data_IF_467946541981
#
_entry.id   IF_467946541981
#
_cell.length_a   1.000
_cell.length_b   1.000
_cell.length_c   1.000
_cell.angle_alpha   90.00
_cell.angle_beta   90.00
_cell.angle_gamma   90.00
#
_symmetry.space_group_name_H-M   'P 1'
#
loop_
_entity.id
_entity.type
_entity.pdbx_description
1 polymer ?
#
# COMPACT_ATOMS: atom_id res chain seq x y z
N UNK A 1 8.79 -1.69 29.92
CA UNK A 1 8.90 -1.14 28.18
C UNK A 1 6.99 -0.61 27.97
N UNK A 2 7.11 0.24 28.08
CA UNK A 2 5.70 1.13 27.21
C UNK A 2 5.18 1.18 25.93
N UNK A 3 4.77 0.48 25.22
CA UNK A 3 4.48 0.63 23.63
C UNK A 3 2.89 0.35 23.79
N UNK A 4 2.38 1.32 23.75
CA UNK A 4 0.89 1.15 23.66
C UNK A 4 0.73 3.15 23.67
N UNK A 5 -0.25 3.42 22.74
CA UNK A 5 -0.71 4.60 22.60
C UNK A 5 0.21 5.42 21.58
N UNK A 6 0.33 5.48 20.38
CA UNK A 6 0.68 6.82 19.36
C UNK A 6 0.30 5.79 17.94
N UNK A 7 -1.67 5.98 18.20
CA UNK A 7 -2.49 5.93 16.77
C UNK A 7 -3.70 6.27 16.60
N UNK A 8 -4.14 7.27 16.70
CA UNK A 8 -5.38 7.73 16.67
C UNK A 8 -5.71 9.14 15.78
N UNK A 9 -4.25 10.17 15.46
CA UNK A 9 -4.72 11.26 14.89
C UNK A 9 -2.88 11.82 14.23
N UNK A 10 -2.29 10.77 14.35
CA UNK A 10 -0.97 11.61 13.18
C UNK A 10 -1.59 11.16 11.70
N UNK A 11 -2.30 12.31 10.92
CA UNK A 11 -2.08 12.30 9.75
C UNK A 11 -0.38 12.16 9.23
N UNK A 12 0.18 11.25 9.22
CA UNK A 12 1.49 11.08 8.19
C UNK A 12 1.43 11.70 7.22
N UNK A 13 1.51 12.99 6.55
CA UNK A 13 2.63 13.42 5.27
C UNK A 13 3.48 12.83 4.94
N UNK A 14 3.64 12.79 3.34
CA UNK A 14 4.87 12.56 2.75
C UNK A 14 4.96 13.32 1.66
N UNK A 15 6.48 13.74 1.80
CA UNK A 15 6.62 14.45 0.05
C UNK A 15 6.52 13.12 -0.84
N UNK A 16 5.79 12.76 -1.84
CA UNK A 16 5.51 11.62 -2.16
C UNK A 16 6.14 11.38 -3.71
N UNK A 17 6.53 12.11 -4.08
CA UNK A 17 7.77 12.50 -5.80
C UNK A 17 9.01 11.98 -5.03
N UNK A 18 10.00 12.49 -3.99
CA UNK A 18 11.53 11.72 -3.62
C UNK A 18 10.88 10.38 -3.38
N UNK A 19 9.81 10.22 -2.35
CA UNK A 19 9.16 8.82 -2.50
C UNK A 19 9.20 7.78 -3.06
N UNK A 20 8.68 8.09 -4.30
CA UNK A 20 8.17 7.05 -5.79
C UNK A 20 9.66 7.73 -6.62
N UNK A 21 10.24 8.22 -6.75
CA UNK A 21 11.80 8.18 -7.00
C UNK A 21 12.73 7.18 -6.48
N UNK A 22 12.83 7.50 -5.70
CA UNK A 22 13.39 6.43 -4.73
C UNK A 22 13.08 5.04 -4.71
N UNK A 23 11.78 4.47 -5.04
CA UNK A 23 11.30 3.81 -4.50
C UNK A 23 11.00 2.64 -6.38
N UNK A 24 11.40 3.96 -6.54
CA UNK A 24 11.13 3.05 -8.57
C UNK A 24 9.78 2.86 -9.10
N UNK A 25 9.07 3.73 -8.55
CA UNK A 25 7.83 3.44 -9.04
C UNK A 25 7.11 5.02 -9.24
N UNK A 26 6.86 4.07 -10.83
CA UNK A 26 6.03 5.36 -12.03
C UNK A 26 4.26 5.43 -11.65
N UNK A 27 4.22 6.74 -10.92
CA UNK A 27 2.74 7.14 -11.25
C UNK A 27 2.22 7.65 -12.17
N UNK A 28 1.17 7.26 -13.19
CA UNK A 28 0.15 7.70 -13.77
C UNK A 28 -0.60 9.01 -13.67
N UNK A 29 -1.39 8.44 -13.35
CA UNK A 29 -3.28 9.17 -13.16
C UNK A 29 -3.40 8.64 -11.71
N UNK A 30 -2.95 7.94 -10.81
CA UNK A 30 -3.75 7.60 -9.91
C UNK A 30 -3.53 8.28 -8.61
N UNK A 31 -4.89 8.01 -8.27
CA UNK A 31 -5.00 8.84 -7.01
C UNK A 31 -4.49 8.07 -5.60
N UNK A 32 -4.76 6.92 -5.74
CA UNK A 32 -4.37 5.53 -4.28
C UNK A 32 -3.03 5.36 -4.77
N UNK A 33 -2.22 4.95 -3.98
CA UNK A 33 -1.16 4.04 -3.70
C UNK A 33 -1.48 3.33 -2.52
N UNK A 34 -1.64 1.28 -2.97
CA UNK A 34 -1.72 0.64 -2.05
C UNK A 34 -0.63 -0.11 -1.37
N UNK A 35 0.16 0.49 -0.45
CA UNK A 35 1.54 0.08 0.23
C UNK A 35 1.35 -1.11 1.19
N UNK A 36 1.36 -2.89 0.64
CA UNK A 36 1.20 -4.09 0.83
C UNK A 36 2.55 -4.58 1.52
N UNK A 37 2.40 -4.91 2.83
CA UNK A 37 4.00 -5.50 3.76
C UNK A 37 3.97 -6.76 3.89
N UNK A 38 4.27 -7.62 2.66
CA UNK A 38 3.91 -8.85 2.48
C UNK A 38 3.96 -9.93 3.49
N UNK A 39 4.84 -10.19 4.10
CA UNK A 39 5.30 -10.74 5.48
C UNK A 39 4.83 -9.37 6.87
N UNK A 40 3.91 -8.62 6.78
CA UNK A 40 2.77 -8.06 7.62
C UNK A 40 2.14 -8.89 8.81
N UNK A 41 1.19 -8.38 8.71
CA UNK A 41 -0.23 -8.69 9.84
C UNK A 41 -0.46 -9.81 8.73
N UNK A 42 -0.91 -10.79 8.93
CA UNK A 42 -1.17 -11.95 8.15
C UNK A 42 -2.71 -11.39 7.31
N UNK A 43 -3.91 -11.07 8.17
CA UNK A 43 -5.24 -10.52 8.28
C UNK A 43 -5.25 -9.06 7.10
N UNK A 44 -4.85 -8.60 7.91
CA UNK A 44 -4.30 -7.05 6.65
C UNK A 44 -3.77 -7.36 5.12
N UNK A 45 -2.88 -8.51 5.47
CA UNK A 45 -2.06 -8.52 3.67
C UNK A 45 -3.19 -9.68 3.45
N UNK A 46 -3.90 -10.02 3.89
CA UNK A 46 -5.59 -11.19 2.77
C UNK A 46 -6.10 -10.04 2.66
N UNK A 47 -6.72 -9.28 3.11
CA UNK A 47 -7.76 -8.31 3.52
C UNK A 47 -7.26 -6.97 2.02
N UNK A 48 -5.55 -6.46 1.82
CA UNK A 48 -5.31 -6.32 0.66
C UNK A 48 -5.79 -7.20 -0.60
N UNK A 49 -5.16 -8.15 -0.67
CA UNK A 49 -5.53 -8.96 -1.78
C UNK A 49 -6.40 -9.44 -2.28
N UNK A 50 -7.83 -9.34 -1.04
CA UNK A 50 -9.43 -9.26 -1.29
C UNK A 50 -9.73 -8.31 -2.26
N UNK A 51 -9.12 -7.09 -1.66
CA UNK A 51 -9.32 -5.64 -2.30
C UNK A 51 -9.15 -5.75 -3.51
N UNK A 52 -7.59 -6.24 -3.78
CA UNK A 52 -6.47 -5.76 -5.02
C UNK A 52 -7.60 -6.38 -6.32
N UNK A 53 -7.46 -7.62 -5.94
CA UNK A 53 -7.67 -8.76 -6.96
C UNK A 53 -9.09 -8.41 -7.99
N UNK A 54 -10.31 -7.31 -6.98
CA UNK A 54 -11.11 -7.88 -8.60
C UNK A 54 -11.08 -6.59 -8.98
N UNK A 55 -9.98 -5.57 -8.39
CA UNK A 55 -9.78 -3.82 -8.93
C UNK A 55 -8.43 -3.50 -9.25
N UNK A 56 -7.73 -4.54 -9.84
CA UNK A 56 -6.20 -5.49 -10.11
C UNK A 56 -5.57 -4.01 -11.56
N UNK A 57 -6.63 -3.38 -12.18
CA UNK A 57 -6.56 -3.23 -13.28
C UNK A 57 -7.29 -1.30 -13.37
N UNK A 58 -7.44 -1.46 -11.96
CA UNK A 58 -8.18 0.20 -11.81
C UNK A 58 -7.42 1.26 -12.01
N UNK A 59 -7.76 2.29 -12.70
CA UNK A 59 -6.04 3.51 -13.28
C UNK A 59 -6.47 4.19 -12.15
N UNK A 60 -7.15 4.09 -10.84
CA UNK A 60 -7.41 5.23 -9.71
C UNK A 60 -6.72 4.94 -8.48
N UNK A 61 -6.22 3.47 -8.56
CA UNK A 61 -4.99 2.53 -7.25
C UNK A 61 -3.73 2.13 -8.02
N UNK A 62 -2.44 2.33 -7.33
CA UNK A 62 -1.64 1.58 -7.77
C UNK A 62 -1.24 0.50 -6.48
N UNK A 63 -0.99 -0.46 -7.07
CA UNK A 63 -0.52 -1.36 -5.95
C UNK A 63 1.06 -1.50 -6.11
N UNK A 64 1.51 -1.54 -4.78
CA UNK A 64 3.28 -1.51 -4.30
C UNK A 64 3.22 -2.55 -3.27
N UNK A 65 4.05 -3.59 -3.17
CA UNK A 65 4.45 -4.26 -2.06
C UNK A 65 6.17 -3.82 -1.30
N UNK A 66 6.00 -3.95 -0.72
CA UNK A 66 7.27 -3.98 0.46
C UNK A 66 8.14 -5.13 -0.07
N UNK A 67 9.59 -5.22 -0.37
CA UNK A 67 10.18 -6.03 -0.67
C UNK A 67 10.69 -6.86 0.60
N UNK A 68 10.10 -7.68 1.55
CA UNK A 68 9.91 -8.29 2.76
C UNK A 68 9.55 -9.86 1.83
N UNK A 69 10.29 -10.64 1.17
CA UNK A 69 10.22 -12.62 0.98
C UNK A 69 10.05 -11.94 -0.60
N UNK A 70 11.11 -11.81 -1.31
CA UNK A 70 11.18 -12.49 -2.65
C UNK A 70 10.02 -11.82 -3.82
N UNK A 71 10.19 -10.59 -5.07
CA UNK A 71 9.73 -10.19 -5.75
C UNK A 71 9.02 -11.26 -6.60
N UNK A 72 9.91 -12.57 -6.58
CA UNK A 72 9.06 -13.44 -7.66
C UNK A 72 8.32 -14.39 -6.78
N UNK A 73 7.95 -14.55 -5.44
CA UNK A 73 6.96 -15.05 -4.69
C UNK A 73 5.44 -14.59 -5.11
N UNK A 74 5.91 -13.03 -4.69
CA UNK A 74 4.70 -12.47 -4.64
C UNK A 74 4.08 -12.53 -6.32
N UNK A 75 4.94 -12.37 -6.60
CA UNK A 75 4.51 -12.55 -8.51
C UNK A 75 3.68 -13.80 -8.81
N UNK A 76 4.12 -14.98 -8.45
CA UNK A 76 4.00 -16.31 -8.50
C UNK A 76 2.14 -16.46 -7.75
N UNK A 77 2.50 -16.29 -6.79
CA UNK A 77 0.98 -15.96 -5.87
C UNK A 77 -0.14 -15.41 -6.84
N UNK A 78 0.16 -14.09 -7.34
CA UNK A 78 -0.79 -13.29 -8.25
C UNK A 78 -0.98 -14.33 -9.28
N UNK A 79 -0.75 -14.92 -9.96
CA UNK A 79 -0.63 -15.80 -11.12
C UNK A 79 -1.86 -16.58 -10.82
N UNK A 80 -1.33 -17.22 -9.75
CA UNK A 80 -2.06 -18.82 -9.25
C UNK A 80 -3.88 -18.09 -8.69
N UNK A 81 -3.35 -16.65 -8.08
CA UNK A 81 -4.85 -15.69 -7.87
C UNK A 81 -5.35 -15.38 -9.12
N UNK A 82 -5.11 -15.65 -10.02
CA UNK A 82 -5.40 -15.32 -11.58
C UNK A 82 -4.74 -14.27 -12.66
N UNK A 83 -4.24 -13.50 -11.69
CA UNK A 83 -3.25 -12.15 -12.38
C UNK A 83 -1.94 -12.70 -13.22
N UNK A 84 -2.10 -12.43 -14.68
CA UNK A 84 -1.44 -13.22 -15.56
C UNK A 84 -0.22 -12.15 -15.73
N UNK A 85 -0.80 -10.47 -16.22
CA UNK A 85 0.22 -9.45 -15.84
C UNK A 85 0.34 -8.89 -14.32
N UNK A 86 1.56 -8.83 -13.72
CA UNK A 86 1.79 -8.44 -13.47
C UNK A 86 3.51 -7.32 -13.15
N UNK A 87 3.14 -6.78 -14.40
CA UNK A 87 4.05 -5.23 -14.84
C UNK A 87 3.96 -4.14 -14.22
N UNK A 88 2.56 -3.91 -14.13
CA UNK A 88 2.13 -2.76 -12.95
C UNK A 88 2.54 -2.40 -11.66
N UNK A 89 3.06 -3.58 -10.70
CA UNK A 89 2.86 -3.46 -9.28
C UNK A 89 4.48 -3.20 -9.31
N UNK A 90 4.41 -2.23 -8.19
CA UNK A 90 5.27 -1.58 -7.67
C UNK A 90 6.35 -2.29 -6.48
N UNK A 91 7.28 -2.52 -6.60
CA UNK A 91 8.23 -3.36 -5.11
C UNK A 91 8.86 -2.26 -4.78
N UNK A 92 8.91 -2.14 -3.43
CA UNK A 92 9.72 -1.20 -2.59
C UNK A 92 10.58 -1.47 -1.87
N UNK A 93 11.67 -1.11 -1.30
CA UNK A 93 12.89 -1.87 -1.04
C UNK A 93 12.33 -1.42 0.90
N UNK A 94 11.67 -2.43 1.84
CA UNK A 94 11.87 -2.44 2.78
C UNK A 94 12.66 -1.09 3.73
N UNK A 95 13.71 -1.26 3.62
CA UNK A 95 14.34 0.00 4.21
C UNK A 95 13.84 1.93 3.83
N UNK A 96 13.57 1.92 2.32
CA UNK A 96 13.31 2.93 2.13
C UNK A 96 11.75 2.96 2.27
N UNK A 97 10.45 2.08 2.25
CA UNK A 97 9.47 2.50 2.90
C UNK A 97 9.61 2.99 4.84
N UNK A 98 10.46 2.13 5.00
CA UNK A 98 10.81 2.92 6.98
C UNK A 98 11.44 3.82 7.00
N UNK A 99 11.93 4.52 6.29
CA UNK A 99 12.96 6.04 6.12
C UNK A 99 11.74 7.03 6.11
N UNK A 100 10.61 6.56 5.03
CA UNK A 100 9.14 7.59 4.80
C UNK A 100 8.19 7.54 5.67
N UNK A 101 8.58 6.72 6.78
CA UNK A 101 7.51 6.41 8.10
C UNK A 101 6.43 5.46 7.85
N UNK A 102 6.43 4.32 6.96
CA UNK A 102 5.36 3.71 6.69
C UNK A 102 5.65 2.12 7.12
N UNK A 103 4.31 1.27 7.42
CA UNK A 103 4.24 0.44 8.51
C UNK A 103 5.31 -1.11 7.88
N UNK A 104 5.47 -1.74 8.56
CA UNK A 104 6.42 -2.67 8.14
C UNK A 104 5.11 -3.82 8.37
N UNK A 105 4.24 -3.72 9.51
CA UNK A 105 3.04 -4.66 9.64
C UNK A 105 1.80 -4.23 9.13
N UNK A 106 1.43 -2.86 8.94
CA UNK A 106 0.28 -2.72 8.30
C UNK A 106 0.13 -2.30 7.02
N UNK A 107 -0.32 -2.69 6.22
CA UNK A 107 -1.09 -1.99 4.65
C UNK A 107 -1.21 -0.06 4.95
N UNK A 108 0.05 0.49 3.96
CA UNK A 108 -0.10 1.88 4.10
C UNK A 108 -1.17 2.37 2.99
N UNK A 109 -1.68 3.53 2.70
CA UNK A 109 -2.75 4.00 2.06
C UNK A 109 -2.35 5.18 1.75
N UNK A 110 -1.24 5.76 0.54
CA UNK A 110 -1.12 6.89 0.27
C UNK A 110 -2.40 8.15 -0.73
N UNK A 111 -2.89 8.55 -0.11
CA UNK A 111 -4.06 9.52 -0.89
C UNK A 111 -2.98 10.71 -1.52
N UNK A 112 -2.90 10.79 -3.01
CA UNK A 112 -1.73 12.04 -3.48
C UNK A 112 -2.75 12.81 -3.76
N UNK A 113 -1.99 14.07 -3.25
CA UNK A 113 -2.58 15.63 -3.22
C UNK A 113 -2.00 16.56 -4.11
N UNK A 114 -2.37 17.27 -4.84
CA UNK A 114 -2.54 17.90 -5.72
C UNK A 114 -1.39 19.37 -5.18
N UNK A 115 -0.69 19.15 -4.11
CA UNK A 115 0.25 19.49 -3.66
C UNK A 115 1.64 19.13 -3.56
N UNK A 116 1.61 18.19 -4.34
CA UNK A 116 3.27 17.01 -4.31
C UNK A 116 3.13 16.18 -2.71
N UNK A 117 1.87 16.32 -2.13
CA UNK A 117 2.12 15.46 -0.55
C UNK A 117 1.02 14.49 -0.72
N UNK A 118 1.29 13.23 -0.05
CA UNK A 118 0.88 12.03 -0.08
C UNK A 118 -0.03 12.16 1.57
N UNK A 119 -1.25 12.13 1.49
CA UNK A 119 -1.87 11.72 3.07
C UNK A 119 -1.41 10.31 3.40
N UNK A 120 -1.24 10.05 4.18
CA UNK A 120 -1.10 8.24 4.90
C UNK A 120 -2.25 7.97 5.54
N UNK A 121 -2.98 6.71 5.24
CA UNK A 121 -3.67 5.91 6.17
C UNK A 121 -2.91 4.36 6.29
N UNK A 122 -3.09 3.93 7.44
CA UNK A 122 -2.46 2.81 8.25
C UNK A 122 -4.00 1.86 8.34
N UNK A 123 -4.10 0.96 6.88
CA UNK A 123 -5.65 0.31 7.04
C UNK A 123 -5.14 -1.03 7.84
N UNK A 124 -5.66 -0.19 9.05
CA UNK A 124 -5.59 -1.58 10.70
C UNK A 124 -6.58 -0.92 11.38
N UNK A 125 -7.61 -0.70 10.59
CA UNK A 125 -8.68 -0.22 11.89
C UNK A 125 -10.12 -1.50 11.73
N UNK A 126 -10.02 -2.11 13.28
CA UNK A 126 -10.24 -3.19 14.03
C UNK A 126 -11.83 -3.58 12.83
N UNK A 127 -12.74 -2.75 12.51
CA UNK A 127 -13.98 -2.40 12.11
C UNK A 127 -13.97 -2.56 11.05
N UNK A 128 -12.87 -2.51 9.91
CA UNK A 128 -12.50 -2.58 8.78
C UNK A 128 -12.82 -1.27 7.92
N UNK A 129 -13.51 0.15 8.73
CA UNK A 129 -13.83 1.44 8.02
C UNK A 129 -13.07 2.25 7.10
N UNK A 130 -11.27 1.69 7.37
CA UNK A 130 -10.71 1.91 6.34
C UNK A 130 -11.00 1.36 4.64
N UNK A 131 -11.48 -0.09 4.72
CA UNK A 131 -11.39 -0.32 3.68
C UNK A 131 -12.77 -0.02 3.01
N UNK A 132 -13.97 0.10 3.67
CA UNK A 132 -15.09 0.09 3.51
C UNK A 132 -15.05 1.47 2.70
N UNK A 133 -14.43 2.49 3.35
CA UNK A 133 -14.31 3.81 2.73
C UNK A 133 -13.45 4.14 1.55
N UNK A 134 -12.02 3.25 1.26
CA UNK A 134 -11.51 3.00 0.20
C UNK A 134 -12.25 2.59 -0.89
N UNK A 135 -12.84 1.22 -0.21
CA UNK A 135 -14.16 1.01 -1.52
C UNK A 135 -15.18 1.88 -2.14
N UNK A 136 -15.54 2.85 -1.04
CA UNK A 136 -16.53 3.66 -2.17
C UNK A 136 -15.87 4.99 -2.46
N UNK A 137 -14.28 4.97 -2.63
CA UNK A 137 -13.46 6.05 -3.41
C UNK A 137 -13.29 5.28 -4.77
N UNK A 138 -12.97 4.12 -4.59
CA UNK A 138 -12.85 3.60 -6.21
C UNK A 138 -13.60 2.90 -6.91
N UNK A 139 -14.98 2.55 -6.36
CA UNK A 139 -16.11 2.52 -6.98
C UNK A 139 -16.75 3.26 -8.16
#
# INVERSE_FOLDING_TARGET
MLFALQSCKRKLEIDYKPFFEEASIKLNSERFVLIIPQNGCSNCVKKSYDFMLPRYNSPIIKYAFTNYGSKKGIRVRLKVLGEEDTSDIGFIELSVALDHGLSHMYPSLLEIGKDGKAKVTFMNAEDGSDWEWLEKQVE
#
